data_IF_097442981325
#
_entry.id   IF_097442981325
#
_cell.length_a   1.000
_cell.length_b   1.000
_cell.length_c   1.000
_cell.angle_alpha   90.00
_cell.angle_beta   90.00
_cell.angle_gamma   90.00
#
_symmetry.space_group_name_H-M   'P 1'
#
loop_
_entity.id
_entity.type
_entity.pdbx_description
1 polymer ?
#
# COMPACT_ATOMS: atom_id res chain seq x y z
N UNK A 1 -9.83 -12.75 -10.57
CA UNK A 1 -8.51 -11.93 -10.72
C UNK A 1 -7.53 -13.62 -10.47
N UNK A 2 -6.99 -13.29 -10.72
CA UNK A 2 -5.64 -14.76 -10.92
C UNK A 2 -5.21 -14.83 -8.80
N UNK A 3 -5.57 -16.11 -8.63
CA UNK A 3 -4.66 -16.12 -7.35
C UNK A 3 -2.86 -15.64 -7.03
N UNK A 4 -2.39 -15.24 -6.28
CA UNK A 4 -1.00 -15.07 -6.12
C UNK A 4 -0.23 -16.22 -5.66
N UNK A 5 0.63 -16.92 -6.38
CA UNK A 5 1.23 -18.19 -5.32
C UNK A 5 2.34 -17.29 -4.27
N UNK A 6 2.86 -18.48 -3.23
CA UNK A 6 3.89 -18.49 -2.91
C UNK A 6 5.24 -17.95 -3.52
N UNK A 7 5.37 -16.54 -2.73
CA UNK A 7 6.96 -15.86 -3.31
C UNK A 7 6.46 -14.80 -4.69
N UNK A 8 5.29 -14.67 -5.21
CA UNK A 8 4.71 -13.72 -6.02
C UNK A 8 4.87 -12.91 -5.25
N UNK A 9 4.16 -11.74 -6.49
CA UNK A 9 4.15 -10.19 -6.04
C UNK A 9 2.99 -9.41 -7.43
N UNK A 10 2.35 -8.55 -6.75
CA UNK A 10 1.32 -7.85 -7.88
C UNK A 10 2.08 -6.52 -7.47
N UNK A 11 1.83 -5.83 -8.52
CA UNK A 11 1.47 -4.31 -8.93
C UNK A 11 0.26 -3.70 -9.27
N UNK A 12 -0.29 -3.14 -8.12
CA UNK A 12 -1.45 -2.05 -8.51
C UNK A 12 -0.82 -1.02 -9.04
N UNK A 13 -1.29 -0.06 -9.99
CA UNK A 13 -1.76 1.05 -10.47
C UNK A 13 -2.92 1.86 -10.38
N UNK A 14 -3.36 2.88 -9.89
CA UNK A 14 -4.03 3.31 -9.98
C UNK A 14 -4.07 5.21 -9.59
N UNK A 15 -5.32 5.63 -8.98
CA UNK A 15 -5.32 6.76 -8.76
C UNK A 15 -4.92 6.66 -7.23
N UNK A 16 -4.40 8.05 -6.52
CA UNK A 16 -3.99 8.16 -5.46
C UNK A 16 -4.94 8.09 -4.21
N UNK A 17 -6.08 8.43 -4.25
CA UNK A 17 -7.09 8.75 -3.36
C UNK A 17 -7.80 7.31 -3.07
N UNK A 18 -7.62 6.51 -4.38
CA UNK A 18 -7.75 4.63 -4.28
C UNK A 18 -6.84 3.79 -3.40
N UNK A 19 -5.56 4.18 -3.87
CA UNK A 19 -4.95 3.76 -3.32
C UNK A 19 -4.64 3.56 -1.88
N UNK A 20 -4.51 4.85 -1.44
CA UNK A 20 -4.98 5.71 0.57
C UNK A 20 -5.91 5.02 0.43
N UNK A 21 -7.26 4.59 0.24
CA UNK A 21 -8.43 4.13 0.69
C UNK A 21 -8.19 3.10 1.08
N UNK A 22 -7.60 1.84 0.13
CA UNK A 22 -7.21 0.75 -0.13
C UNK A 22 -6.07 0.20 1.08
N UNK A 23 -5.00 0.98 1.04
CA UNK A 23 -4.19 0.96 2.58
C UNK A 23 -4.06 1.31 3.67
N UNK A 24 -5.33 2.47 3.81
CA UNK A 24 -6.24 2.66 5.43
C UNK A 24 -6.87 1.15 5.50
N UNK A 25 -7.94 0.77 4.43
CA UNK A 25 -8.25 -1.03 4.90
C UNK A 25 -7.50 -1.98 4.62
N UNK A 26 -6.37 -2.17 4.21
CA UNK A 26 -5.40 -2.51 5.22
C UNK A 26 -4.21 -3.01 5.77
N UNK A 27 -4.85 -1.81 7.09
CA UNK A 27 -3.77 -1.23 8.11
C UNK A 27 -4.99 -0.31 9.20
N UNK A 28 -6.30 -0.69 9.21
CA UNK A 28 -7.18 -0.19 9.89
C UNK A 28 -6.57 0.38 11.27
N UNK A 29 -6.07 -0.13 12.17
CA UNK A 29 -5.30 -0.02 13.40
C UNK A 29 -4.01 1.18 13.19
N UNK A 30 -3.81 1.25 12.16
CA UNK A 30 -2.26 2.00 11.66
C UNK A 30 -2.67 3.23 12.23
N UNK A 31 -1.45 3.92 13.25
CA UNK A 31 -1.81 5.47 13.37
C UNK A 31 -1.01 6.44 12.03
N UNK A 32 -2.23 6.57 11.63
CA UNK A 32 -2.21 7.25 9.92
C UNK A 32 -1.27 8.49 10.36
N UNK A 33 -0.95 9.11 11.20
CA UNK A 33 -0.86 10.52 11.33
C UNK A 33 0.43 10.29 11.14
N UNK A 34 1.72 9.59 11.14
CA UNK A 34 2.47 9.28 10.78
C UNK A 34 2.79 8.75 9.17
N UNK A 35 1.79 8.77 8.30
CA UNK A 35 2.35 8.32 7.19
C UNK A 35 2.59 9.67 5.93
N UNK A 36 2.18 10.66 6.38
CA UNK A 36 2.55 12.18 5.68
C UNK A 36 1.59 12.16 5.16
N UNK A 37 1.93 13.19 3.78
CA UNK A 37 0.62 13.64 3.26
C UNK A 37 0.59 12.55 1.97
N UNK A 38 -0.31 13.29 1.09
CA UNK A 38 -0.95 12.76 -0.13
C UNK A 38 0.01 12.31 -0.91
N UNK A 39 -0.38 10.97 -1.68
CA UNK A 39 0.60 10.47 -2.55
C UNK A 39 0.98 11.32 -3.93
N UNK A 40 1.70 11.60 -4.56
CA UNK A 40 1.70 12.41 -5.56
C UNK A 40 2.16 10.99 -6.64
N UNK A 41 2.18 11.93 -7.99
CA UNK A 41 2.57 10.73 -9.16
C UNK A 41 3.62 10.04 -9.23
N UNK A 42 3.70 8.84 -9.33
CA UNK A 42 4.36 8.11 -9.10
C UNK A 42 5.29 7.86 -7.58
N UNK A 43 4.36 8.06 -6.83
CA UNK A 43 4.43 8.01 -5.23
C UNK A 43 3.28 6.41 -5.05
N UNK A 44 3.61 5.87 -4.04
CA UNK A 44 3.10 4.54 -3.78
C UNK A 44 3.23 3.84 -2.44
N UNK A 45 2.92 2.26 -1.99
CA UNK A 45 3.73 2.10 -1.06
C UNK A 45 3.82 0.47 -1.33
N UNK A 46 4.97 0.39 -0.50
CA UNK A 46 5.46 -1.33 -0.83
C UNK A 46 4.45 -2.16 0.45
N UNK A 47 3.87 -3.15 0.35
CA UNK A 47 3.21 -3.84 1.26
C UNK A 47 3.42 -5.06 1.62
N UNK A 48 4.16 -5.84 2.52
CA UNK A 48 4.44 -7.06 3.02
C UNK A 48 3.12 -7.42 3.49
N UNK A 49 3.00 -9.18 3.10
CA UNK A 49 1.36 -9.72 3.32
C UNK A 49 2.69 -11.21 4.02
N UNK A 50 1.54 -12.17 3.96
CA UNK A 50 1.35 -13.70 4.49
C UNK A 50 -0.17 -13.41 4.23
N UNK A 51 -1.04 -14.50 5.18
CA UNK A 51 -2.21 -13.86 4.92
C UNK A 51 -2.90 -13.20 5.65
N UNK A 52 -2.14 -11.98 6.28
CA UNK A 52 -2.87 -11.08 6.46
C UNK A 52 -1.24 -10.00 5.76
N UNK A 53 -1.87 -8.38 5.99
CA UNK A 53 -1.03 -7.38 5.87
C UNK A 53 -0.15 -6.84 6.73
N UNK A 54 1.26 -7.06 6.89
CA UNK A 54 2.48 -6.91 7.82
C UNK A 54 2.61 -5.86 8.11
N UNK A 55 3.60 -5.37 6.79
CA UNK A 55 4.35 -4.26 6.82
C UNK A 55 3.87 -3.19 5.39
N UNK A 56 3.93 -1.82 5.75
CA UNK A 56 4.03 -0.98 4.94
C UNK A 56 4.96 0.32 4.47
N UNK A 57 5.58 0.45 3.45
CA UNK A 57 6.87 1.48 3.74
C UNK A 57 5.98 2.36 2.64
N UNK A 58 6.27 3.17 2.73
CA UNK A 58 5.93 4.89 1.63
C UNK A 58 7.21 4.88 0.75
N UNK A 59 6.82 5.09 -0.73
CA UNK A 59 7.68 5.37 -1.97
C UNK A 59 7.28 6.87 -1.92
N UNK A 60 8.54 7.50 -1.53
CA UNK A 60 8.02 9.30 -2.06
C UNK A 60 9.51 9.93 -2.82
N UNK A 61 8.61 10.57 -3.73
CA UNK A 61 10.38 10.95 -4.65
C UNK A 61 10.79 12.04 -3.56
N UNK A 62 11.69 12.23 -4.27
CA UNK A 62 13.29 13.75 -3.51
C UNK A 62 12.84 15.15 -4.33
#
# INVERSE_FOLDING_TARGET
MTPLSDGDAALVIGHAGELEAALVACFPEADHSHWGGMLGCCEGARLSFDDYFRAVEFLRLA
#
